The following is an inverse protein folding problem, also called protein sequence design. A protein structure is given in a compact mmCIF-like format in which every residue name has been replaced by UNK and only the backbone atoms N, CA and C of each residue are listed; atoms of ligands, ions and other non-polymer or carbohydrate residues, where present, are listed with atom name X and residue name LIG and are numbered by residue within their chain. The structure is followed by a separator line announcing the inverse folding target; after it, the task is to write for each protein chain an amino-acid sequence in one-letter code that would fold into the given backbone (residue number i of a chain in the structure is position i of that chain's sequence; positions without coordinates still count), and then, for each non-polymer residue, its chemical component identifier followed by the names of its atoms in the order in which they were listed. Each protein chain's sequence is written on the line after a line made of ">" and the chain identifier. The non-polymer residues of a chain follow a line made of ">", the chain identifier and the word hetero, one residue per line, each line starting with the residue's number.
data_IF_016542167676
#
_entry.id   IF_016542167676
#
_cell.length_a   1.000
_cell.length_b   1.000
_cell.length_c   1.000
_cell.angle_alpha   90.00
_cell.angle_beta   90.00
_cell.angle_gamma   90.00
#
_symmetry.space_group_name_H-M   'P 1'
#
loop_
_entity.id
_entity.type
_entity.pdbx_description
1 polymer ?
#
# COMPACT_ATOMS: atom_id res chain seq x y z
N UNK A 1 20.60 -61.16 -59.19
CA UNK A 1 20.37 -59.91 -59.14
C UNK A 1 19.76 -59.61 -58.13
N UNK A 2 20.27 -59.02 -56.87
CA UNK A 2 19.40 -58.82 -55.72
C UNK A 2 19.45 -57.39 -55.61
N UNK A 3 18.50 -56.54 -55.95
CA UNK A 3 17.81 -55.08 -55.57
C UNK A 3 18.10 -54.76 -54.34
N UNK A 4 18.75 -53.89 -54.32
CA UNK A 4 19.31 -52.81 -53.02
C UNK A 4 18.07 -51.86 -52.69
N UNK A 5 16.85 -52.18 -51.91
CA UNK A 5 15.99 -51.01 -51.54
C UNK A 5 17.25 -50.27 -50.64
N UNK A 6 16.90 -48.93 -51.07
CA UNK A 6 17.45 -47.68 -49.95
C UNK A 6 16.45 -47.50 -49.13
N UNK A 7 16.53 -47.12 -47.97
CA UNK A 7 15.12 -46.48 -47.49
C UNK A 7 15.55 -44.82 -47.18
N UNK A 8 14.28 -44.27 -47.54
CA UNK A 8 14.19 -42.89 -47.70
C UNK A 8 14.05 -42.06 -46.14
N UNK A 9 14.98 -41.82 -45.33
CA UNK A 9 14.79 -40.80 -44.46
C UNK A 9 14.34 -39.75 -44.15
N UNK A 10 12.73 -39.51 -44.41
CA UNK A 10 12.02 -38.19 -44.35
C UNK A 10 12.48 -37.16 -42.72
N UNK A 11 13.46 -36.48 -43.12
CA UNK A 11 13.66 -35.56 -42.14
C UNK A 11 12.60 -34.60 -41.82
N UNK A 12 11.46 -34.62 -40.82
CA UNK A 12 10.52 -33.39 -40.70
C UNK A 12 11.33 -32.49 -39.70
N UNK A 13 11.57 -31.38 -40.40
CA UNK A 13 12.31 -30.02 -39.70
C UNK A 13 10.47 -29.80 -38.65
N UNK A 14 10.81 -30.03 -37.35
CA UNK A 14 9.93 -29.18 -36.58
C UNK A 14 10.21 -27.36 -36.30
N UNK A 15 9.62 -27.35 -37.06
CA UNK A 15 9.96 -25.12 -36.69
C UNK A 15 9.71 -25.42 -36.10
N UNK A 16 9.66 -24.63 -34.57
CA UNK A 16 9.51 -24.45 -33.20
C UNK A 16 9.25 -22.90 -33.49
N UNK A 17 8.03 -22.74 -33.86
CA UNK A 17 7.76 -21.38 -33.58
C UNK A 17 8.17 -20.51 -32.14
N UNK A 18 8.90 -20.03 -31.79
CA UNK A 18 8.49 -19.67 -30.21
C UNK A 18 8.65 -17.85 -30.45
N UNK A 19 6.83 -17.91 -30.59
CA UNK A 19 6.85 -16.51 -30.06
C UNK A 19 7.98 -15.34 -29.12
N UNK A 20 8.38 -15.03 -29.35
CA UNK A 20 9.48 -14.11 -28.14
C UNK A 20 7.71 -12.97 -27.89
N UNK A 21 7.85 -13.50 -26.69
CA UNK A 21 6.95 -12.10 -25.71
C UNK A 21 7.95 -11.08 -25.94
N UNK A 22 7.31 -10.07 -26.50
CA UNK A 22 8.04 -8.55 -26.61
C UNK A 22 7.87 -8.16 -25.31
N UNK A 23 9.44 -7.80 -25.42
CA UNK A 23 9.89 -7.07 -23.83
C UNK A 23 8.43 -6.23 -23.33
N UNK A 24 7.87 -6.17 -22.27
CA UNK A 24 7.61 -5.03 -21.65
C UNK A 24 8.15 -3.30 -21.00
N UNK A 25 7.86 -2.61 -22.43
CA UNK A 25 8.43 -1.13 -21.78
C UNK A 25 7.97 -0.62 -20.47
N UNK A 26 8.06 -0.96 -19.23
CA UNK A 26 7.34 -0.52 -18.08
C UNK A 26 7.34 0.91 -18.07
N UNK A 27 8.55 1.44 -18.50
CA UNK A 27 8.61 3.35 -18.37
C UNK A 27 7.63 4.01 -19.26
N UNK A 28 7.29 3.39 -20.33
CA UNK A 28 5.99 3.49 -21.52
C UNK A 28 4.23 3.55 -21.01
N UNK A 29 4.37 2.64 -19.62
CA UNK A 29 2.86 1.66 -19.93
C UNK A 29 2.57 2.54 -18.39
N UNK A 30 3.52 2.71 -17.48
CA UNK A 30 3.05 3.52 -16.21
C UNK A 30 1.82 4.45 -16.16
N UNK A 31 2.37 5.59 -16.99
CA UNK A 31 1.25 6.82 -16.92
C UNK A 31 -0.02 6.50 -17.98
N UNK A 32 -0.46 5.16 -18.33
CA UNK A 32 -1.63 4.31 -18.31
C UNK A 32 -2.65 4.53 -17.18
N UNK A 33 -1.68 3.37 -16.44
CA UNK A 33 -2.44 3.09 -15.15
C UNK A 33 -2.43 3.48 -13.57
N UNK A 34 -1.14 4.50 -13.70
CA UNK A 34 -1.21 6.12 -12.95
C UNK A 34 -2.50 6.67 -13.37
N UNK A 35 -2.97 6.64 -14.17
CA UNK A 35 -4.24 6.92 -15.04
C UNK A 35 -5.62 6.75 -14.65
N UNK A 36 -5.52 5.51 -14.21
CA UNK A 36 -6.63 4.35 -13.76
C UNK A 36 -7.19 4.68 -12.28
N UNK A 37 -6.27 5.24 -11.61
CA UNK A 37 -6.35 5.71 -10.16
C UNK A 37 -7.62 6.76 -10.08
N UNK A 38 -8.58 6.22 -9.46
CA UNK A 38 -10.35 6.77 -9.89
C UNK A 38 -10.61 7.13 -8.75
N UNK A 39 -10.77 9.05 -8.58
CA UNK A 39 -11.54 9.19 -7.82
C UNK A 39 -12.63 9.39 -7.21
N UNK A 40 -13.93 8.58 -8.18
CA UNK A 40 -15.11 7.91 -7.56
C UNK A 40 -14.91 7.06 -6.75
N UNK A 41 -14.25 5.59 -7.09
CA UNK A 41 -13.88 4.32 -6.49
C UNK A 41 -13.20 5.15 -5.00
N UNK A 42 -12.44 6.43 -4.82
CA UNK A 42 -11.58 6.17 -3.89
C UNK A 42 -12.91 7.09 -2.59
N UNK A 43 -13.75 8.03 -3.23
CA UNK A 43 -14.98 8.12 -2.52
C UNK A 43 -15.62 7.08 -2.10
N UNK A 44 -16.08 6.25 -2.72
CA UNK A 44 -17.11 4.89 -2.66
C UNK A 44 -16.65 4.12 -1.21
N UNK A 45 -15.38 4.16 -1.27
CA UNK A 45 -14.55 3.36 -0.08
C UNK A 45 -14.36 4.11 0.76
N UNK A 46 -14.08 5.48 0.82
CA UNK A 46 -13.62 5.86 1.95
C UNK A 46 -15.46 5.86 2.62
N UNK A 47 -16.67 6.48 1.71
CA UNK A 47 -17.82 7.39 2.44
C UNK A 47 -18.36 5.66 3.25
N UNK A 48 -17.70 4.31 3.21
CA UNK A 48 -17.86 3.23 3.53
C UNK A 48 -17.15 3.09 5.20
N UNK A 49 -15.76 3.09 4.52
CA UNK A 49 -14.72 2.88 5.73
C UNK A 49 -14.87 3.93 6.86
N UNK A 50 -15.32 5.22 6.38
CA UNK A 50 -15.11 6.24 7.55
C UNK A 50 -16.68 6.67 8.10
N UNK A 51 -17.79 5.61 7.88
CA UNK A 51 -18.88 5.84 8.29
C UNK A 51 -19.53 5.34 9.74
N UNK A 52 -20.44 5.81 10.18
CA UNK A 52 -20.51 5.61 11.50
C UNK A 52 -21.00 4.19 12.08
N UNK A 53 -21.03 3.43 11.04
CA UNK A 53 -21.57 1.53 11.26
C UNK A 53 -20.04 1.10 11.31
N UNK A 54 -18.98 2.20 11.49
CA UNK A 54 -17.39 1.09 11.49
C UNK A 54 -17.42 1.16 12.48
N UNK A 55 -17.76 2.10 13.54
CA UNK A 55 -17.88 2.47 14.82
C UNK A 55 -16.18 3.03 15.28
N UNK A 56 -15.59 3.46 14.80
CA UNK A 56 -14.13 4.31 14.60
C UNK A 56 -13.16 3.67 14.63
N UNK A 57 -13.21 2.29 13.57
CA UNK A 57 -12.27 1.37 13.97
C UNK A 57 -11.57 0.84 15.11
N UNK A 58 -11.85 1.27 16.21
CA UNK A 58 -11.01 1.12 17.15
C UNK A 58 -10.17 -0.10 16.95
N UNK A 59 -8.74 -0.78 17.64
CA UNK A 59 -8.59 -1.64 17.19
C UNK A 59 -8.89 -2.99 17.97
N UNK A 60 -9.31 -4.31 17.23
CA UNK A 60 -10.06 -5.57 17.53
C UNK A 60 -11.50 -5.23 18.09
N UNK A 61 -11.72 -4.31 18.02
CA UNK A 61 -13.13 -3.65 17.81
C UNK A 61 -14.53 -4.36 16.83
N UNK A 62 -15.50 -4.76 16.71
CA UNK A 62 -16.47 -5.14 16.06
C UNK A 62 -16.53 -4.16 14.79
N UNK A 63 -16.27 -2.76 15.18
CA UNK A 63 -16.47 -1.78 13.80
C UNK A 63 -15.10 -1.92 12.80
N UNK A 64 -13.29 -2.18 13.60
CA UNK A 64 -12.52 -2.63 12.62
C UNK A 64 -12.77 -4.34 11.99
N UNK A 65 -12.79 -4.90 12.50
CA UNK A 65 -13.86 -6.22 12.24
C UNK A 65 -14.47 -5.83 11.11
N UNK A 66 -15.75 -5.50 11.11
CA UNK A 66 -16.57 -4.95 9.97
C UNK A 66 -16.18 -4.15 8.80
N UNK A 67 -15.18 -3.33 9.14
CA UNK A 67 -14.05 -2.68 7.64
C UNK A 67 -12.90 -3.54 7.10
N UNK A 68 -12.14 -4.45 8.16
CA UNK A 68 -11.55 -5.65 7.49
C UNK A 68 -12.55 -6.57 6.85
N UNK A 69 -13.87 -6.73 6.95
CA UNK A 69 -14.60 -7.69 5.71
C UNK A 69 -14.79 -7.11 4.45
N UNK A 70 -15.06 -6.18 5.26
CA UNK A 70 -15.32 -5.08 3.55
C UNK A 70 -14.48 -5.17 2.52
N UNK A 71 -13.32 -4.62 3.02
CA UNK A 71 -11.94 -4.48 2.30
C UNK A 71 -12.07 -6.30 1.15
N UNK A 72 -11.67 -6.90 2.05
CA UNK A 72 -11.51 -8.07 2.02
C UNK A 72 -12.88 -8.97 1.01
N UNK A 73 -13.96 -8.45 0.87
CA UNK A 73 -14.99 -8.84 -0.20
C UNK A 73 -14.60 -7.91 -1.19
N UNK A 74 -14.27 -6.61 -0.84
CA UNK A 74 -13.84 -5.96 -2.13
C UNK A 74 -12.66 -6.18 -2.99
N UNK A 75 -11.73 -6.98 -2.36
CA UNK A 75 -10.49 -7.81 -3.28
C UNK A 75 -10.90 -8.84 -3.97
N UNK A 76 -11.85 -9.35 -3.36
CA UNK A 76 -12.55 -10.81 -3.78
C UNK A 76 -12.97 -10.06 -4.66
N UNK A 77 -14.15 -8.95 -5.02
CA UNK A 77 -14.53 -8.47 -6.15
C UNK A 77 -13.84 -7.63 -7.60
N UNK A 78 -12.64 -7.96 -7.02
CA UNK A 78 -11.45 -7.03 -8.08
C UNK A 78 -10.56 -8.31 -8.40
N UNK A 79 -10.61 -9.73 -7.95
CA UNK A 79 -9.62 -10.80 -8.32
C UNK A 79 -8.41 -10.82 -7.61
N UNK A 80 -8.16 -9.98 -6.17
CA UNK A 80 -7.24 -9.60 -5.81
C UNK A 80 -6.68 -10.79 -4.81
N UNK A 81 -5.99 -11.47 -4.92
CA UNK A 81 -6.01 -13.01 -3.42
C UNK A 81 -5.14 -12.29 -2.42
N UNK A 82 -5.18 -13.45 -1.46
CA UNK A 82 -4.16 -13.17 -0.58
C UNK A 82 -2.68 -14.10 -0.63
N UNK A 83 -1.77 -13.52 -0.37
CA UNK A 83 -0.33 -13.85 -0.39
C UNK A 83 -0.46 -15.58 -0.34
N UNK A 84 0.62 -16.59 -1.33
CA UNK A 84 0.58 -17.95 -1.41
C UNK A 84 0.83 -18.18 -0.11
N UNK A 85 0.70 -19.51 0.83
CA UNK A 85 1.43 -19.86 2.09
C UNK A 85 0.73 -18.91 3.30
N UNK A 86 -0.36 -17.95 2.86
CA UNK A 86 -1.08 -17.46 4.36
C UNK A 86 -2.79 -18.26 3.96
N UNK A 87 -3.25 -18.34 5.59
CA UNK A 87 -4.87 -19.04 4.93
C UNK A 87 -5.68 -18.47 4.57
N UNK A 88 -5.43 -17.36 4.55
CA UNK A 88 -6.70 -15.83 4.19
C UNK A 88 -5.98 -14.88 4.22
N UNK A 89 -7.00 -13.82 3.94
CA UNK A 89 -6.57 -12.17 4.10
C UNK A 89 -5.83 -11.79 5.46
N UNK A 90 -5.96 -12.66 6.11
CA UNK A 90 -5.66 -12.20 7.45
C UNK A 90 -4.33 -12.79 7.81
N UNK A 91 -3.68 -12.18 8.82
CA UNK A 91 -2.49 -12.02 9.89
C UNK A 91 -2.87 -11.67 11.20
N UNK A 92 -3.62 -12.65 11.96
CA UNK A 92 -4.38 -12.69 12.96
C UNK A 92 -3.01 -12.31 14.02
N UNK A 93 -3.10 -11.14 14.94
CA UNK A 93 -2.29 -9.90 16.10
C UNK A 93 -3.19 -10.39 17.17
N UNK A 94 -2.05 -11.40 17.91
CA UNK A 94 -3.11 -11.93 18.95
C UNK A 94 -2.88 -10.51 20.13
N UNK A 95 -4.45 -10.45 21.35
CA UNK A 95 -4.33 -9.70 22.22
C UNK A 95 -2.79 -9.84 23.24
N UNK A 96 -2.18 -10.96 22.98
CA UNK A 96 -0.99 -11.22 24.38
C UNK A 96 0.41 -10.56 23.79
N UNK A 97 0.20 -10.33 22.60
CA UNK A 97 1.41 -9.31 21.82
C UNK A 97 0.73 -7.81 22.34
N UNK A 98 -0.31 -7.51 21.75
CA UNK A 98 -0.86 -6.48 21.55
C UNK A 98 -0.55 -5.46 23.05
N UNK A 99 -0.71 -6.34 24.31
CA UNK A 99 -0.94 -6.16 25.23
C UNK A 99 0.45 -6.18 26.18
N UNK A 100 1.30 -6.75 25.58
CA UNK A 100 2.83 -7.50 25.99
C UNK A 100 3.33 -6.35 26.97
N UNK A 101 3.58 -4.83 26.32
CA UNK A 101 4.42 -3.90 26.69
C UNK A 101 3.61 -3.10 27.79
N UNK A 102 2.26 -2.87 27.47
CA UNK A 102 1.44 -2.25 28.58
C UNK A 102 0.10 -2.58 28.57
N UNK A 103 -0.95 -2.60 29.13
CA UNK A 103 -1.81 -3.26 29.90
C UNK A 103 -3.21 -2.61 28.81
N UNK A 104 -3.34 -2.73 28.30
CA UNK A 104 -4.08 -2.07 27.25
C UNK A 104 -6.11 -2.21 27.26
N UNK A 105 -5.63 -3.75 27.73
CA UNK A 105 -6.78 -4.50 27.35
C UNK A 105 -7.25 -4.32 25.97
N UNK A 106 -6.48 -4.52 25.23
CA UNK A 106 -7.07 -4.77 23.34
C UNK A 106 -7.29 -6.75 23.43
N UNK A 107 -8.38 -6.55 22.65
CA UNK A 107 -8.46 -7.90 22.30
C UNK A 107 -7.64 -8.23 21.34
N UNK A 108 -7.93 -9.75 20.47
CA UNK A 108 -7.26 -10.21 19.27
C UNK A 108 -7.73 -9.17 18.12
N UNK A 109 -6.91 -8.85 17.01
CA UNK A 109 -7.04 -8.34 16.12
C UNK A 109 -6.36 -8.80 14.47
N UNK A 110 -6.37 -8.07 13.64
CA UNK A 110 -5.68 -8.58 12.47
C UNK A 110 -5.08 -7.61 11.91
N UNK A 111 -3.49 -7.87 11.09
CA UNK A 111 -3.46 -7.22 9.66
C UNK A 111 -4.12 -7.85 8.37
N UNK A 112 -4.57 -6.82 7.58
CA UNK A 112 -4.78 -7.66 6.08
C UNK A 112 -3.78 -7.25 5.28
N UNK A 113 -3.99 -8.26 4.31
CA UNK A 113 -3.23 -8.51 3.44
C UNK A 113 -4.08 -8.69 2.11
N UNK A 114 -3.46 -8.43 0.66
CA UNK A 114 -3.96 -8.52 -0.33
C UNK A 114 -2.54 -8.84 -1.35
N UNK A 115 -2.58 -9.47 -2.08
CA UNK A 115 -1.34 -9.72 -3.22
C UNK A 115 -1.26 -10.02 -4.66
N UNK A 116 -0.30 -9.14 -5.10
CA UNK A 116 -0.36 -9.37 -6.15
C UNK A 116 1.37 -9.74 -6.70
N UNK A 117 0.62 -11.36 -7.40
CA UNK A 117 1.83 -12.15 -7.82
C UNK A 117 2.73 -11.19 -8.50
N UNK A 118 4.04 -10.95 -8.57
CA UNK A 118 4.95 -10.46 -9.75
C UNK A 118 5.07 -11.35 -10.80
N UNK A 119 5.98 -11.38 -11.68
CA UNK A 119 6.13 -12.33 -12.83
C UNK A 119 8.01 -12.65 -12.66
N UNK A 120 8.88 -12.15 -13.05
CA UNK A 120 10.06 -12.77 -13.42
C UNK A 120 11.25 -12.23 -12.20
N UNK A 121 10.55 -11.70 -11.28
CA UNK A 121 11.52 -11.01 -9.93
C UNK A 121 10.08 -11.70 -9.01
N UNK A 122 9.20 -12.16 -8.86
CA UNK A 122 8.16 -12.84 -7.17
C UNK A 122 8.38 -12.75 -6.46
N UNK A 123 9.64 -13.63 -6.07
CA UNK A 123 9.96 -13.56 -4.62
C UNK A 123 10.92 -12.36 -3.84
N UNK A 124 11.00 -11.12 -4.50
CA UNK A 124 11.37 -9.82 -4.38
C UNK A 124 10.01 -8.83 -3.87
N UNK A 125 9.47 -8.65 -2.59
CA UNK A 125 8.30 -7.74 -2.14
C UNK A 125 8.89 -6.42 -2.53
N UNK A 126 7.42 -5.82 -3.21
CA UNK A 126 7.21 -4.44 -2.50
C UNK A 126 6.08 -3.89 -1.55
N UNK A 127 5.82 -3.53 -0.38
CA UNK A 127 5.22 -4.02 0.49
C UNK A 127 4.44 -1.73 0.30
N UNK A 128 3.27 -2.12 0.18
CA UNK A 128 2.26 -0.50 0.40
C UNK A 128 2.00 -0.74 1.69
N UNK A 129 1.95 -0.07 2.67
CA UNK A 129 1.60 -0.05 4.11
C UNK A 129 0.26 1.31 4.10
N UNK A 130 -0.87 1.10 4.79
CA UNK A 130 -1.62 1.63 6.07
C UNK A 130 -1.89 0.91 6.75
N UNK A 131 -2.27 2.20 7.91
CA UNK A 131 -3.53 1.71 8.75
C UNK A 131 -4.78 1.89 8.83
N UNK A 132 -5.84 0.74 9.45
CA UNK A 132 -6.86 0.48 9.04
C UNK A 132 -7.89 0.52 10.47
N UNK A 133 -7.20 0.81 11.54
CA UNK A 133 -7.28 1.30 12.82
C UNK A 133 -7.73 2.64 13.28
N UNK A 134 -8.26 3.26 14.33
CA UNK A 134 -8.80 4.48 14.37
C UNK A 134 -9.36 4.19 15.83
N UNK A 135 -9.23 5.46 16.30
CA UNK A 135 -9.52 6.02 17.90
C UNK A 135 -10.67 4.96 18.68
N UNK A 136 -11.77 4.86 17.47
CA UNK A 136 -13.25 4.39 18.19
C UNK A 136 -14.15 5.10 18.65
N UNK A 137 -15.45 4.63 19.44
CA UNK A 137 -15.84 5.41 19.96
C UNK A 137 -15.67 6.00 21.78
N UNK A 138 -15.62 7.21 22.04
CA UNK A 138 -15.69 7.91 23.39
C UNK A 138 -16.26 8.97 23.68
N UNK A 139 -16.96 8.49 25.07
CA UNK A 139 -17.99 9.51 25.23
C UNK A 139 -19.02 9.90 25.02
N UNK A 140 -19.60 8.78 23.78
CA UNK A 140 -20.89 8.88 22.60
C UNK A 140 -20.92 9.39 21.13
N UNK A 141 -19.49 9.69 21.02
CA UNK A 141 -18.64 10.23 19.80
C UNK A 141 -18.19 9.57 19.45
N UNK A 142 -18.50 9.19 18.11
CA UNK A 142 -17.52 8.17 16.74
C UNK A 142 -16.25 9.34 16.31
N UNK A 143 -15.84 8.47 16.53
CA UNK A 143 -14.01 9.16 15.64
C UNK A 143 -13.84 8.51 14.29
N UNK A 144 -14.80 8.79 13.17
CA UNK A 144 -14.48 7.66 11.86
C UNK A 144 -13.29 8.13 11.44
N UNK A 145 -12.37 9.06 11.43
CA UNK A 145 -10.80 8.90 11.17
C UNK A 145 -11.31 8.57 9.48
N UNK A 146 -11.72 9.87 8.89
CA UNK A 146 -11.77 9.75 7.48
C UNK A 146 -10.03 10.15 7.25
N UNK A 147 -9.71 10.98 7.58
CA UNK A 147 -8.33 10.67 7.25
C UNK A 147 -7.04 10.11 7.63
N UNK A 148 -7.14 9.96 9.18
CA UNK A 148 -6.45 9.30 9.69
C UNK A 148 -7.35 8.08 10.25
N UNK A 149 -6.91 6.77 9.76
CA UNK A 149 -6.33 6.67 8.43
C UNK A 149 -6.83 5.89 7.43
N UNK A 150 -8.26 6.38 6.97
CA UNK A 150 -9.31 5.86 6.07
C UNK A 150 -8.55 6.58 4.67
N UNK A 151 -8.41 7.57 4.42
CA UNK A 151 -7.67 8.22 3.52
C UNK A 151 -6.84 6.88 2.56
N UNK A 152 -5.52 6.56 3.68
CA UNK A 152 -4.49 6.17 3.21
C UNK A 152 -4.91 4.03 2.98
N UNK A 153 -5.57 3.94 3.93
CA UNK A 153 -6.51 2.61 3.41
C UNK A 153 -7.43 2.25 1.81
N UNK A 154 -8.16 3.62 1.40
CA UNK A 154 -8.58 3.44 0.31
C UNK A 154 -7.70 3.62 -0.50
N UNK A 155 -6.56 4.57 -0.52
CA UNK A 155 -5.97 4.46 -1.54
C UNK A 155 -4.86 2.96 -1.62
N UNK A 156 -4.85 2.16 -0.82
CA UNK A 156 -4.17 0.93 -0.77
C UNK A 156 -5.62 -0.37 -1.77
N UNK A 157 -6.60 -0.04 -1.64
CA UNK A 157 -7.29 -0.73 -2.02
C UNK A 157 -7.46 -0.74 -3.46
N UNK A 158 -7.53 1.01 -3.89
CA UNK A 158 -6.99 1.44 -5.73
C UNK A 158 -5.87 1.33 -6.13
N UNK A 159 -4.79 1.23 -5.17
CA UNK A 159 -3.60 1.26 -6.25
C UNK A 159 -3.98 -0.53 -6.19
N UNK A 160 -4.49 -1.67 -5.40
CA UNK A 160 -4.10 -3.17 -5.60
C UNK A 160 -5.34 -3.35 -7.02
N UNK A 161 -6.44 -2.27 -7.17
CA UNK A 161 -7.50 -2.67 -8.18
C UNK A 161 -6.39 -2.61 -9.67
N UNK A 162 -5.83 -1.52 -9.42
CA UNK A 162 -4.75 -1.11 -10.61
C UNK A 162 -3.71 -2.16 -11.22
N UNK A 163 -2.91 -2.54 -9.90
CA UNK A 163 -2.16 -3.27 -10.47
C UNK A 163 -2.47 -4.76 -10.83
N UNK A 164 -3.90 -5.14 -9.90
CA UNK A 164 -4.37 -6.29 -10.54
C UNK A 164 -4.64 -6.09 -11.86
N UNK A 165 -5.33 -4.94 -12.49
CA UNK A 165 -5.74 -4.16 -13.68
C UNK A 165 -4.29 -4.59 -14.65
N UNK A 166 -3.64 -4.07 -14.29
CA UNK A 166 -2.22 -4.23 -14.86
C UNK A 166 -1.90 -5.70 -15.42
N UNK A 167 -1.85 -6.55 -14.67
CA UNK A 167 -2.23 -8.21 -14.21
C UNK A 167 -2.83 -8.77 -15.45
N UNK A 168 -3.75 -8.17 -15.81
CA UNK A 168 -5.24 -9.10 -15.83
C UNK A 168 -4.29 -8.15 -17.62
N UNK A 169 -4.01 -7.24 -18.02
CA UNK A 169 -3.62 -6.70 -19.28
C UNK A 169 -2.50 -7.19 -19.54
N UNK A 170 -1.95 -8.69 -19.32
CA UNK A 170 -0.50 -9.02 -19.55
C UNK A 170 0.72 -8.31 -19.18
N UNK A 171 0.44 -7.08 -18.41
CA UNK A 171 1.39 -6.08 -18.17
C UNK A 171 1.40 -5.75 -16.68
N UNK A 172 1.26 -6.90 -15.52
CA UNK A 172 1.67 -6.93 -14.50
C UNK A 172 3.46 -6.80 -13.80
N UNK A 173 3.50 -6.50 -12.71
CA UNK A 173 4.52 -6.11 -11.83
C UNK A 173 5.60 -7.38 -11.96
N UNK A 174 6.62 -6.78 -12.13
CA UNK A 174 8.06 -8.05 -12.28
C UNK A 174 8.27 -8.08 -10.40
N UNK A 175 8.29 -7.58 -9.59
CA UNK A 175 8.28 -7.93 -8.18
C UNK A 175 6.91 -7.98 -7.83
N UNK A 176 6.58 -8.89 -6.76
CA UNK A 176 5.39 -9.00 -6.37
C UNK A 176 5.08 -7.69 -5.49
N UNK A 177 3.59 -7.41 -5.36
CA UNK A 177 3.10 -6.30 -4.20
C UNK A 177 2.09 -6.74 -3.46
N UNK A 178 3.00 -6.36 -2.03
CA UNK A 178 1.96 -6.83 -0.57
C UNK A 178 1.56 -5.86 -0.23
N UNK A 179 -0.03 -5.62 -0.44
CA UNK A 179 -0.81 -4.74 0.12
C UNK A 179 -0.89 -5.07 1.58
N UNK A 180 -0.72 -3.92 2.56
CA UNK A 180 -0.82 -4.19 4.00
C UNK A 180 -1.24 -3.50 4.58
N UNK A 181 -2.78 -3.23 5.05
CA UNK A 181 -3.12 -2.70 6.02
C UNK A 181 -3.65 -3.45 7.52
N UNK A 182 -2.25 -2.33 8.24
CA UNK A 182 -1.65 -2.64 9.61
C UNK A 182 -2.82 -2.18 10.69
N UNK A 183 -3.39 -2.96 11.45
CA UNK A 183 -3.94 -2.90 12.78
C UNK A 183 -3.46 -2.15 13.76
N UNK A 184 -3.91 -1.30 15.07
CA UNK A 184 -2.75 -0.95 16.06
C UNK A 184 -1.71 -0.08 16.08
N UNK A 185 -2.10 0.77 14.87
CA UNK A 185 -1.48 1.75 14.77
C UNK A 185 -1.34 3.41 16.03
N UNK A 186 -2.56 3.05 15.80
CA UNK A 186 -3.20 4.23 17.03
C UNK A 186 -2.47 4.02 18.71
N UNK A 187 -2.27 2.95 18.71
CA UNK A 187 -2.06 2.48 20.37
C UNK A 187 -0.27 2.07 20.16
N UNK A 188 0.54 2.35 19.12
CA UNK A 188 1.41 2.04 18.90
C UNK A 188 2.84 1.50 17.95
N UNK A 189 1.76 1.33 16.53
CA UNK A 189 2.25 1.06 15.77
C UNK A 189 2.34 -0.76 16.08
N UNK A 190 1.26 -1.71 16.79
CA UNK A 190 1.69 -3.21 16.78
C UNK A 190 1.28 -3.73 15.61
N UNK A 191 0.83 -3.82 15.01
CA UNK A 191 0.38 -4.41 13.85
C UNK A 191 1.26 -4.50 12.36
N UNK A 192 1.99 -3.29 12.58
CA UNK A 192 3.06 -3.28 11.63
C UNK A 192 4.83 -4.01 12.56
N UNK A 193 4.18 -3.26 13.75
CA UNK A 193 5.84 -4.65 14.53
C UNK A 193 5.46 -5.98 14.26
N UNK A 194 4.50 -6.19 14.59
CA UNK A 194 4.06 -7.72 14.49
C UNK A 194 4.26 -8.83 12.97
N UNK A 195 3.90 -7.90 12.09
CA UNK A 195 3.94 -8.23 10.79
C UNK A 195 5.82 -8.35 10.31
N UNK A 196 6.58 -7.07 10.82
CA UNK A 196 8.33 -7.31 10.56
C UNK A 196 8.32 -8.46 11.98
N UNK A 197 8.07 -8.50 12.92
CA UNK A 197 8.56 -10.03 14.18
C UNK A 197 7.80 -11.19 13.32
N UNK A 198 6.89 -11.28 12.33
CA UNK A 198 6.25 -12.73 11.79
C UNK A 198 6.08 -13.01 10.52
N UNK A 199 7.01 -12.33 9.35
CA UNK A 199 6.50 -11.53 8.32
C UNK A 199 6.07 -13.17 7.31
N UNK A 200 5.43 -13.28 6.57
CA UNK A 200 5.15 -13.91 5.73
C UNK A 200 5.93 -14.68 4.81
N UNK A 201 6.73 -13.31 4.19
CA UNK A 201 7.58 -13.52 3.58
C UNK A 201 8.93 -12.95 4.13
N UNK A 202 9.98 -13.90 3.54
CA UNK A 202 11.32 -13.31 4.47
C UNK A 202 11.81 -11.86 4.41
N UNK A 203 12.12 -10.86 5.55
CA UNK A 203 11.78 -9.43 5.35
C UNK A 203 13.31 -9.25 4.43
N UNK A 204 14.37 -10.31 4.44
CA UNK A 204 14.98 -9.73 3.41
C UNK A 204 14.96 -9.80 2.40
N UNK A 205 13.84 -10.26 1.97
CA UNK A 205 12.91 -10.37 0.33
C UNK A 205 12.09 -8.69 0.36
N UNK A 206 11.95 -8.42 1.30
CA UNK A 206 11.28 -6.81 1.11
C UNK A 206 12.16 -5.89 0.38
N UNK A 207 12.26 -5.12 -0.85
CA UNK A 207 12.65 -4.27 -0.97
C UNK A 207 12.49 -3.06 -0.81
N UNK A 208 11.22 -2.53 -0.28
CA UNK A 208 11.39 -1.24 -0.15
C UNK A 208 9.72 -1.48 0.62
N UNK A 209 9.03 -0.43 1.49
CA UNK A 209 7.96 -0.33 1.67
C UNK A 209 7.62 1.55 1.61
N UNK A 210 6.34 1.22 0.93
CA UNK A 210 5.69 2.47 0.46
C UNK A 210 4.36 3.11 1.53
N UNK A 211 4.23 3.23 2.82
CA UNK A 211 3.12 3.73 3.66
C UNK A 211 2.69 5.06 3.36
N UNK A 212 1.76 5.09 3.33
CA UNK A 212 0.11 5.91 3.44
C UNK A 212 -0.29 6.17 4.38
N UNK A 213 -0.37 7.31 5.30
CA UNK A 213 -0.72 7.85 6.08
C UNK A 213 -1.34 9.09 6.17
N UNK A 214 -2.75 9.18 6.32
CA UNK A 214 -3.24 10.81 6.28
C UNK A 214 -2.73 11.68 4.97
N UNK A 215 -3.50 11.14 3.31
CA UNK A 215 -3.31 12.14 2.81
C UNK A 215 -4.94 12.99 2.06
N UNK A 216 -5.83 13.01 2.70
CA UNK A 216 -7.23 13.20 2.32
C UNK A 216 -7.48 15.15 2.71
N UNK A 217 -6.29 15.97 2.91
CA UNK A 217 -6.37 17.16 3.84
C UNK A 217 -5.42 17.80 3.54
N UNK A 218 -4.93 19.25 4.11
CA UNK A 218 -4.07 19.85 4.00
C UNK A 218 -3.94 20.72 5.56
N UNK A 219 -2.76 20.83 5.43
CA UNK A 219 -1.97 21.91 7.09
C UNK A 219 -2.23 22.97 7.07
N UNK A 220 -2.00 23.38 8.27
CA UNK A 220 -1.58 25.00 8.49
C UNK A 220 -1.01 25.79 7.10
N UNK A 221 0.27 25.20 7.29
CA UNK A 221 1.64 25.30 6.17
C UNK A 221 1.22 25.16 5.03
N UNK A 222 0.13 24.28 4.21
CA UNK A 222 -0.26 24.34 2.82
C UNK A 222 -1.89 24.52 2.55
N UNK A 223 -2.20 25.96 3.65
CA UNK A 223 -3.24 26.36 3.60
C UNK A 223 -4.04 26.70 2.06
N UNK A 224 -3.01 27.30 1.23
CA UNK A 224 -3.11 28.09 -0.13
C UNK A 224 -3.41 27.11 -1.43
N UNK A 225 -3.05 25.85 -0.98
CA UNK A 225 -2.40 24.54 -1.77
C UNK A 225 -2.89 23.39 -1.37
N UNK A 226 -3.82 22.47 -2.07
CA UNK A 226 -3.38 20.67 -1.33
C UNK A 226 -2.46 19.90 -2.44
N UNK A 227 -1.85 20.74 -3.55
CA UNK A 227 -0.83 19.86 -4.20
C UNK A 227 0.89 20.22 -4.05
N UNK A 228 0.37 19.34 -2.84
CA UNK A 228 1.91 18.59 -2.23
C UNK A 228 1.84 17.28 -1.20
N UNK A 229 2.96 16.81 -0.91
CA UNK A 229 2.97 15.86 0.02
C UNK A 229 4.26 16.14 0.72
N UNK A 230 4.43 15.95 2.05
CA UNK A 230 5.51 15.30 2.51
C UNK A 230 5.81 14.19 2.35
N UNK A 231 6.95 13.70 2.24
CA UNK A 231 7.96 12.53 2.17
C UNK A 231 8.53 12.31 3.08
N UNK A 232 8.85 11.47 3.59
CA UNK A 232 9.10 11.07 4.48
C UNK A 232 10.11 10.06 4.78
N UNK A 233 11.55 10.14 5.35
CA UNK A 233 12.67 8.62 5.28
C UNK A 233 12.75 7.88 3.90
N UNK A 234 12.51 8.73 2.36
CA UNK A 234 12.86 8.35 1.35
C UNK A 234 14.63 7.95 1.36
N UNK A 235 15.20 8.90 1.99
CA UNK A 235 16.99 9.05 1.97
C UNK A 235 17.58 8.28 2.68
N UNK A 236 16.91 7.61 4.03
CA UNK A 236 17.58 7.45 5.11
C UNK A 236 17.71 6.29 5.15
N UNK A 237 18.14 5.38 4.03
CA UNK A 237 18.59 3.80 4.66
C UNK A 237 18.98 3.33 2.34
N UNK A 238 18.49 4.29 1.58
CA UNK A 238 18.27 4.00 0.28
C UNK A 238 18.62 5.73 -0.61
N UNK A 239 19.36 6.16 -1.30
CA UNK A 239 19.45 7.06 -2.33
C UNK A 239 18.83 6.87 -3.16
N UNK A 240 18.51 5.82 -3.51
CA UNK A 240 17.85 5.40 -4.73
C UNK A 240 16.59 5.32 -4.71
N UNK A 241 15.61 5.05 -3.37
CA UNK A 241 14.64 5.22 -2.97
C UNK A 241 14.32 7.00 -3.17
N UNK A 242 15.12 7.44 -2.50
CA UNK A 242 14.50 8.94 -3.11
C UNK A 242 14.50 9.51 -4.27
N UNK A 243 15.55 9.00 -5.22
CA UNK A 243 15.40 9.04 -6.57
C UNK A 243 15.00 8.53 -7.29
N UNK A 244 13.70 7.35 -6.97
CA UNK A 244 12.38 6.82 -7.20
C UNK A 244 11.30 8.19 -7.41
N UNK A 245 11.17 8.62 -5.41
CA UNK A 245 10.43 9.46 -5.16
C UNK A 245 10.54 11.04 -5.86
N UNK A 246 11.83 10.99 -6.51
CA UNK A 246 11.71 12.46 -7.35
C UNK A 246 11.33 11.95 -8.66
N UNK A 247 11.77 10.80 -9.37
CA UNK A 247 11.31 10.52 -10.72
C UNK A 247 10.00 10.41 -11.22
N UNK A 248 9.33 9.94 -9.60
CA UNK A 248 8.12 9.41 -10.36
C UNK A 248 7.26 10.69 -10.01
N UNK A 249 7.66 12.05 -9.24
CA UNK A 249 6.95 12.99 -9.36
C UNK A 249 7.22 13.89 -10.95
N UNK A 250 8.38 13.90 -10.89
CA UNK A 250 9.21 14.86 -12.38
C UNK A 250 8.07 13.66 -13.53
N UNK A 251 8.14 12.84 -13.55
CA UNK A 251 7.62 11.96 -14.89
C UNK A 251 5.69 12.28 -15.09
N UNK A 252 5.03 12.87 -13.64
CA UNK A 252 3.56 12.66 -13.77
C UNK A 252 3.32 14.12 -13.33
N UNK A 253 4.36 15.02 -12.61
CA UNK A 253 4.44 16.24 -13.11
C UNK A 253 3.06 16.86 -11.60
N UNK A 254 2.82 16.14 -10.48
CA UNK A 254 1.50 16.08 -9.97
C UNK A 254 1.98 16.58 -8.65
N UNK A 255 2.87 17.02 -7.73
CA UNK A 255 2.68 17.46 -6.11
C UNK A 255 4.18 18.54 -6.51
N UNK A 256 3.66 19.45 -5.29
CA UNK A 256 5.26 19.91 -4.97
C UNK A 256 5.73 18.85 -3.35
N UNK A 257 6.97 18.41 -3.70
CA UNK A 257 7.42 17.48 -2.74
C UNK A 257 8.00 18.12 -1.52
N UNK A 258 7.54 18.18 -0.26
CA UNK A 258 8.10 18.43 0.70
C UNK A 258 8.86 17.56 1.75
N UNK A 259 10.31 18.21 2.29
CA UNK A 259 10.79 17.44 2.68
C UNK A 259 10.96 18.08 4.07
N UNK A 260 10.15 18.44 4.32
CA UNK A 260 10.13 19.54 5.93
C UNK A 260 10.62 18.64 7.21
N UNK A 261 9.76 17.29 6.91
CA UNK A 261 9.52 16.24 8.04
C UNK A 261 10.63 15.37 7.80
N UNK A 262 11.60 15.61 7.00
CA UNK A 262 12.45 14.20 6.70
C UNK A 262 13.91 14.66 7.57
N UNK A 263 13.69 15.62 8.01
CA UNK A 263 15.00 16.37 8.91
C UNK A 263 14.89 15.36 10.14
N UNK A 264 16.23 14.75 10.38
CA UNK A 264 16.53 13.95 11.53
C UNK A 264 16.90 14.46 12.86
N UNK A 265 16.46 16.05 12.54
CA UNK A 265 16.10 16.88 14.03
C UNK A 265 14.47 17.43 14.27
N UNK A 266 13.45 16.64 13.39
CA UNK A 266 12.01 17.00 13.50
C UNK A 266 11.35 17.17 14.59
N UNK A 267 10.82 18.36 15.51
CA UNK A 267 10.78 18.26 16.86
C UNK A 267 9.26 17.18 17.03
N UNK A 268 8.65 17.17 15.99
CA UNK A 268 7.54 16.10 16.09
C UNK A 268 7.50 15.16 15.62
N UNK A 269 9.07 14.35 15.16
CA UNK A 269 9.39 13.28 15.41
C UNK A 269 8.50 12.52 14.59
N UNK A 270 8.05 13.06 13.32
CA UNK A 270 7.16 11.96 12.79
C UNK A 270 7.82 10.75 11.65
N UNK A 271 9.11 10.64 11.16
CA UNK A 271 10.07 9.68 10.72
C UNK A 271 9.58 8.58 11.79
N UNK A 272 9.72 8.47 13.30
CA UNK A 272 8.65 7.65 14.17
C UNK A 272 7.29 6.90 14.21
N UNK A 273 6.77 7.73 13.31
CA UNK A 273 5.16 7.80 14.20
C UNK A 273 4.24 7.21 13.38
N UNK A 274 4.85 6.88 12.26
CA UNK A 274 3.86 5.59 11.59
C UNK A 274 4.60 4.42 11.01
N UNK A 275 3.86 3.83 10.38
CA UNK A 275 3.88 2.52 10.27
C UNK A 275 5.17 1.90 9.40
N UNK A 276 5.54 2.83 8.60
CA UNK A 276 6.78 2.58 7.88
C UNK A 276 8.35 2.38 8.68
N UNK A 277 8.11 3.03 10.12
CA UNK A 277 9.48 2.78 10.54
C UNK A 277 9.62 1.14 11.19
N UNK A 278 8.63 0.71 11.17
CA UNK A 278 8.97 -0.98 11.53
C UNK A 278 9.20 -1.48 10.66
N UNK A 279 9.09 -1.54 9.14
CA UNK A 279 10.36 -1.35 8.38
C UNK A 279 11.89 -1.12 8.17
N UNK A 280 11.62 0.40 8.53
CA UNK A 280 12.91 1.05 8.47
C UNK A 280 14.05 0.43 9.50
N UNK A 281 13.47 0.17 10.56
CA UNK A 281 14.20 -0.08 11.67
C UNK A 281 15.24 -1.62 11.41
N UNK A 282 14.09 -2.32 10.59
CA UNK A 282 14.58 -3.74 10.07
C UNK A 282 15.70 -3.48 9.12
N UNK A 283 15.63 -2.31 8.32
CA UNK A 283 16.67 -2.10 7.56
C UNK A 283 16.73 -2.13 5.86
N UNK A 284 15.13 -1.89 6.11
CA UNK A 284 13.95 -1.83 4.90
C UNK A 284 13.94 -0.77 4.15
N UNK A 285 14.27 0.20 2.95
CA UNK A 285 14.22 1.29 2.31
C UNK A 285 12.69 1.22 2.42
N UNK A 286 12.14 2.52 3.43
CA UNK A 286 10.99 2.81 3.38
C UNK A 286 10.80 4.35 3.51
N UNK A 287 9.57 5.04 2.85
CA UNK A 287 8.96 5.89 2.20
C UNK A 287 7.83 6.28 3.15
N UNK A 288 7.24 7.07 4.04
CA UNK A 288 5.96 7.68 4.46
C UNK A 288 5.31 8.79 3.95
N UNK A 289 4.54 8.93 3.24
CA UNK A 289 3.86 9.61 2.11
C UNK A 289 2.59 10.41 2.97
N UNK A 290 2.77 11.36 3.32
CA UNK A 290 1.99 12.20 4.72
C UNK A 290 1.43 13.88 4.29
N UNK A 291 0.23 14.24 4.47
CA UNK A 291 -0.14 15.44 3.84
C UNK A 291 -0.65 16.35 5.48
N UNK A 292 0.49 16.29 6.74
CA UNK A 292 0.59 16.93 7.88
C UNK A 292 -1.02 16.52 8.62
N UNK A 293 -1.12 17.10 9.68
CA UNK A 293 -1.94 17.11 10.78
C UNK A 293 -2.78 18.73 10.80
N UNK A 294 -3.96 18.66 10.65
CA UNK A 294 -5.24 19.91 10.24
C UNK A 294 -6.01 19.15 11.62
N UNK A 295 -6.79 20.40 11.87
CA UNK A 295 -7.95 20.86 13.04
C UNK A 295 -8.73 19.63 13.24
N UNK A 296 -8.53 18.89 12.48
CA UNK A 296 -9.80 17.67 13.05
C UNK A 296 -8.92 15.91 13.43
N UNK A 297 -7.90 16.53 13.42
CA UNK A 297 -6.94 15.25 13.69
C UNK A 297 -7.16 14.63 14.87
N UNK A 298 -7.51 13.75 15.60
CA UNK A 298 -7.87 12.54 16.43
C UNK A 298 -9.08 13.50 17.15
N UNK A 299 -10.32 13.99 16.27
CA UNK A 299 -11.33 14.11 16.84
C UNK A 299 -12.68 13.57 15.99
N UNK A 300 -13.59 14.05 16.53
CA UNK A 300 -15.11 13.27 15.91
C UNK A 300 -15.35 13.94 14.38
N UNK A 301 -14.60 15.08 14.29
CA UNK A 301 -15.06 15.98 13.20
C UNK A 301 -13.97 15.48 12.14
N UNK A 302 -12.85 14.63 12.04
CA UNK A 302 -12.55 14.31 11.11
C UNK A 302 -13.19 13.17 10.21
N UNK A 303 -14.29 13.59 9.39
CA UNK A 303 -15.48 13.47 9.00
C UNK A 303 -15.46 13.20 6.90
N UNK A 304 -15.63 12.41 6.30
CA UNK A 304 -15.55 12.31 4.47
C UNK A 304 -16.16 13.24 4.02
N UNK A 305 -16.93 14.49 4.44
CA UNK A 305 -17.11 15.53 4.17
C UNK A 305 -16.42 16.65 3.79
N UNK A 306 -15.16 16.62 4.94
CA UNK A 306 -14.41 17.28 4.67
C UNK A 306 -12.84 17.00 3.72
N UNK A 307 -12.87 15.67 2.92
CA UNK A 307 -11.78 15.31 2.83
C UNK A 307 -11.92 15.85 1.19
N UNK A 308 -10.53 16.05 0.95
CA UNK A 308 -10.05 17.19 -0.48
C UNK A 308 -10.13 15.88 -1.26
N UNK A 309 -10.87 15.19 -2.50
CA UNK A 309 -10.69 13.76 -2.76
C UNK A 309 -9.76 14.14 -4.17
N UNK A 310 -9.70 15.09 -4.59
CA UNK A 310 -8.97 15.08 -5.49
C UNK A 310 -7.14 15.24 -5.16
N UNK A 311 -6.93 15.75 -4.08
CA UNK A 311 -6.06 15.86 -3.26
C UNK A 311 -5.54 14.00 -2.86
N UNK A 312 -6.21 13.84 -2.51
CA UNK A 312 -6.42 12.08 -2.65
C UNK A 312 -5.99 11.15 -3.56
N UNK A 313 -6.96 11.91 -4.40
CA UNK A 313 -6.13 10.83 -5.64
C UNK A 313 -5.15 10.92 -6.41
N UNK A 314 -4.69 12.40 -6.05
CA UNK A 314 -2.92 12.84 -6.50
C UNK A 314 -2.15 12.23 -5.84
N UNK A 315 -2.27 11.90 -4.83
CA UNK A 315 -1.61 11.89 -3.87
C UNK A 315 -1.08 10.13 -4.03
N UNK A 316 -2.37 9.74 -4.21
CA UNK A 316 -2.80 8.20 -4.53
C UNK A 316 -1.77 8.07 -5.88
N UNK A 317 -2.36 8.56 -6.67
CA UNK A 317 -1.34 8.23 -8.07
C UNK A 317 0.43 8.03 -7.82
N UNK A 318 0.64 9.10 -7.01
CA UNK A 318 2.35 9.35 -6.82
C UNK A 318 2.64 8.65 -6.04
N UNK A 319 1.58 7.89 -4.89
CA UNK A 319 2.57 6.61 -4.44
C UNK A 319 1.82 5.22 -5.36
N UNK A 320 1.41 5.68 -6.51
CA UNK A 320 1.62 4.08 -7.08
C UNK A 320 2.26 3.84 -8.09
N UNK A 321 2.67 5.48 -8.17
CA UNK A 321 3.93 5.93 -9.67
C UNK A 321 5.55 5.18 -8.76
N UNK A 322 5.47 5.56 -7.30
CA UNK A 322 6.60 4.84 -6.62
C UNK A 322 6.79 3.79 -6.40
N UNK A 323 5.43 3.02 -6.44
CA UNK A 323 5.37 1.60 -5.79
C UNK A 323 5.36 0.71 -7.88
N UNK A 324 4.85 1.48 -8.19
CA UNK A 324 5.15 0.48 -9.54
C UNK A 324 6.92 0.80 -10.31
N UNK A 325 7.55 1.90 -9.97
CA UNK A 325 8.75 2.48 -10.72
C UNK A 325 9.50 0.62 -9.76
N UNK A 326 9.31 1.11 -8.46
CA UNK A 326 10.14 -0.08 -7.35
C UNK A 326 9.79 -1.29 -7.82
N UNK A 327 8.42 -1.58 -8.57
CA UNK A 327 8.44 -2.84 -8.72
C UNK A 327 8.65 -3.38 -10.19
N UNK A 328 9.10 -2.87 -11.00
CA UNK A 328 9.25 -3.10 -12.43
C UNK A 328 10.81 -2.61 -12.75
N UNK A 329 11.64 -2.03 -12.03
CA UNK A 329 12.71 -1.67 -12.16
C UNK A 329 13.87 -2.67 -12.29
N UNK A 330 15.19 -2.76 -12.59
CA UNK A 330 16.01 -3.76 -13.22
C UNK A 330 16.39 -4.64 -11.46
#
# INVERSE_FOLDING_TARGET
>A
MIKKLIPLFALTFFISCSTAKKAIDYDKIEAKYVNQINTENLKKHLTIIASDEMEGRNTGSEGQKKAGRYMIDEYKKMNVSFPKGAKDYYQAVPASFLNAKRNLNLPDSENIWAYIEGSDKKDEIVVVSAHYDHVGMKNGEIYNGADDDGSGTVALMEMARVFQKAKEDGNGPRRSILILHVTAEEVGLHGSRYYSENPLFPLANTVADVNIDMIGRRDELHKDSNKYVYVIGSDYLSTDLYNICENANTKHGLLTLDYKYNDKNDKNRFYYRSDHYNFAKNGIPSVFLFSGVHEDYHKPTDDVDKIEFDAVTTRTKYAFAIAWEIANRE
#
